data_IF_866521460803
#
_entry.id   IF_866521460803
#
_cell.length_a   1.000
_cell.length_b   1.000
_cell.length_c   1.000
_cell.angle_alpha   90.00
_cell.angle_beta   90.00
_cell.angle_gamma   90.00
#
_symmetry.space_group_name_H-M   'P 1'
#
loop_
_entity.id
_entity.type
_entity.pdbx_description
1 polymer ?
#
# COMPACT_ATOMS: atom_id res chain seq x y z
N UNK A 1 2.71 21.53 -8.89
CA UNK A 1 3.54 20.26 -9.16
C UNK A 1 2.56 19.18 -8.69
N UNK A 2 1.94 18.14 -10.02
CA UNK A 2 1.44 16.94 -10.17
C UNK A 2 2.33 16.29 -9.11
N UNK A 3 1.70 15.10 -7.88
CA UNK A 3 2.68 14.07 -7.16
C UNK A 3 2.94 13.13 -8.48
N UNK A 4 4.50 12.93 -8.73
CA UNK A 4 5.05 12.27 -9.57
C UNK A 4 4.08 10.73 -9.72
N UNK A 5 3.24 10.03 -8.32
CA UNK A 5 2.25 9.26 -8.36
C UNK A 5 0.95 9.28 -9.33
N UNK A 6 0.80 10.27 -9.59
CA UNK A 6 -0.47 10.96 -10.42
C UNK A 6 -0.33 11.02 -11.45
N UNK A 7 1.10 11.35 -12.33
CA UNK A 7 1.38 11.51 -13.57
C UNK A 7 1.02 10.29 -13.90
N UNK A 8 1.79 8.96 -13.26
CA UNK A 8 1.63 7.73 -13.54
C UNK A 8 0.48 7.12 -13.52
N UNK A 9 -0.57 7.75 -12.86
CA UNK A 9 -1.43 6.51 -12.91
C UNK A 9 -2.87 7.73 -13.99
N UNK A 10 -2.29 8.52 -14.43
CA UNK A 10 -2.45 9.48 -15.70
C UNK A 10 -2.34 8.58 -16.97
N UNK A 11 -0.44 7.97 -16.73
CA UNK A 11 -0.03 7.26 -17.91
C UNK A 11 -1.17 6.06 -18.07
N UNK A 12 -1.03 5.22 -16.91
CA UNK A 12 -1.56 4.07 -16.76
C UNK A 12 -3.02 4.23 -17.57
N UNK A 13 -3.46 5.05 -16.90
CA UNK A 13 -5.19 4.92 -17.69
C UNK A 13 -5.12 5.36 -18.91
N UNK A 14 -4.26 6.21 -19.67
CA UNK A 14 -4.59 6.49 -20.94
C UNK A 14 -3.44 5.31 -21.95
N UNK A 15 -2.91 4.48 -21.09
CA UNK A 15 -2.16 2.89 -22.08
C UNK A 15 -2.13 1.78 -21.06
N UNK A 16 -3.11 1.32 -20.68
CA UNK A 16 -3.18 -0.03 -20.25
C UNK A 16 -1.88 -1.00 -21.00
N UNK A 17 -1.94 -1.29 -21.92
CA UNK A 17 -0.82 -1.89 -22.21
C UNK A 17 0.41 -1.99 -21.98
N UNK A 18 0.85 -0.95 -21.72
CA UNK A 18 1.69 -0.20 -21.30
C UNK A 18 2.44 -0.59 -19.48
N UNK A 19 1.33 -1.09 -19.20
CA UNK A 19 1.28 -1.32 -17.87
C UNK A 19 2.78 -1.21 -16.97
N UNK A 20 2.86 -3.09 -17.11
CA UNK A 20 4.07 -3.46 -16.73
C UNK A 20 5.31 -2.90 -16.97
N UNK A 21 5.30 -2.26 -18.26
CA UNK A 21 7.13 -1.13 -18.48
C UNK A 21 6.92 -0.44 -17.46
N UNK A 22 5.55 0.51 -17.70
CA UNK A 22 5.35 2.02 -16.75
C UNK A 22 6.20 1.88 -15.14
N UNK A 23 5.04 0.10 -14.64
CA UNK A 23 5.25 -0.24 -13.29
C UNK A 23 6.52 -0.15 -13.20
N UNK A 24 7.64 -1.29 -13.84
CA UNK A 24 8.83 -1.48 -13.82
C UNK A 24 9.80 -0.65 -13.65
N UNK A 25 9.69 0.51 -14.36
CA UNK A 25 9.84 2.12 -14.58
C UNK A 25 10.28 2.72 -13.13
N UNK A 26 8.49 2.86 -12.70
CA UNK A 26 8.53 3.70 -11.52
C UNK A 26 9.00 2.71 -10.23
N UNK A 27 8.70 1.26 -10.22
CA UNK A 27 9.90 0.22 -8.88
C UNK A 27 11.00 0.61 -9.14
N UNK A 28 12.00 0.94 -10.08
CA UNK A 28 13.49 1.28 -10.70
C UNK A 28 13.53 2.26 -9.97
N UNK A 29 12.91 3.30 -10.63
CA UNK A 29 12.85 5.01 -9.55
C UNK A 29 12.87 4.53 -8.02
N UNK A 30 11.73 4.21 -7.29
CA UNK A 30 11.74 3.97 -5.90
C UNK A 30 13.27 3.50 -5.32
N UNK A 31 13.55 2.54 -6.14
CA UNK A 31 15.13 2.14 -5.38
C UNK A 31 16.26 3.01 -5.38
N UNK A 32 16.27 3.78 -6.54
CA UNK A 32 17.07 5.11 -6.30
C UNK A 32 16.92 6.32 -5.84
N UNK A 33 15.96 6.55 -6.09
CA UNK A 33 15.55 7.89 -5.11
C UNK A 33 13.74 7.47 -3.99
N UNK A 34 14.29 6.91 -3.01
CA UNK A 34 12.86 6.57 -1.83
C UNK A 34 12.07 7.71 -1.52
N UNK A 35 10.94 7.51 -2.30
CA UNK A 35 10.00 8.64 -1.88
C UNK A 35 9.65 8.88 -0.18
N UNK A 36 9.93 10.15 -0.17
CA UNK A 36 9.67 10.37 1.55
C UNK A 36 8.30 10.23 2.14
N UNK A 37 7.47 9.25 1.78
CA UNK A 37 6.31 8.75 1.85
C UNK A 37 6.09 8.48 3.39
N UNK A 38 5.68 8.84 4.42
CA UNK A 38 5.29 8.62 5.68
C UNK A 38 4.17 8.16 5.77
N UNK A 39 4.21 7.35 6.90
CA UNK A 39 2.88 6.46 6.90
C UNK A 39 2.04 7.37 7.59
N UNK A 40 0.43 7.30 7.32
CA UNK A 40 -0.30 7.86 7.58
C UNK A 40 -0.36 7.77 9.69
N UNK A 41 -0.48 9.09 9.90
CA UNK A 41 -0.60 9.66 11.87
C UNK A 41 -1.75 8.26 12.14
N UNK A 42 -1.47 8.54 13.48
CA UNK A 42 -2.72 7.47 13.97
C UNK A 42 -3.93 8.29 14.09
N UNK A 43 -4.07 9.48 14.02
CA UNK A 43 -5.67 10.18 13.86
C UNK A 43 -6.28 10.09 12.55
N UNK A 44 -5.31 10.05 11.34
CA UNK A 44 -5.92 9.42 10.18
C UNK A 44 -6.38 8.02 9.81
N UNK A 45 -5.92 7.19 10.43
CA UNK A 45 -5.90 6.00 10.82
C UNK A 45 -7.30 5.35 11.13
N UNK A 46 -7.57 5.95 13.03
CA UNK A 46 -8.66 6.24 13.93
C UNK A 46 -9.75 6.80 12.39
N UNK A 47 -9.66 8.03 12.24
CA UNK A 47 -11.08 8.15 11.66
C UNK A 47 -11.22 7.43 10.53
N UNK A 48 -10.07 6.52 9.55
CA UNK A 48 -10.28 5.85 8.50
C UNK A 48 -11.46 4.17 9.04
N UNK A 49 -10.79 3.91 10.23
CA UNK A 49 -11.23 2.87 10.75
C UNK A 49 -12.93 3.12 11.31
N UNK A 50 -12.82 4.32 11.43
CA UNK A 50 -14.04 4.52 11.93
C UNK A 50 -15.47 4.80 10.81
N UNK A 51 -14.59 4.81 9.71
CA UNK A 51 -15.52 4.21 8.48
C UNK A 51 -16.06 2.98 8.54
N UNK A 52 -15.33 2.14 8.84
CA UNK A 52 -15.38 0.53 9.34
C UNK A 52 -16.34 0.09 10.14
N UNK A 53 -16.04 0.21 11.13
CA UNK A 53 -16.62 -0.20 12.33
C UNK A 53 -15.86 0.74 13.67
N UNK A 54 -16.86 1.16 14.44
CA UNK A 54 -16.28 1.33 16.25
C UNK A 54 -15.14 0.72 17.04
N UNK A 55 -14.31 1.20 17.75
CA UNK A 55 -13.98 -0.22 18.80
C UNK A 55 -12.68 -0.89 17.81
N UNK A 56 -12.01 -0.37 17.39
CA UNK A 56 -10.78 -1.17 16.41
C UNK A 56 -9.57 -0.32 17.09
N UNK A 57 -9.33 0.19 18.04
CA UNK A 57 -8.37 0.66 18.58
C UNK A 57 -7.19 -0.14 18.65
N UNK A 58 -6.92 -1.43 18.85
CA UNK A 58 -6.40 -2.73 19.06
C UNK A 58 -5.76 -2.98 17.44
N UNK A 59 -6.58 -2.68 16.53
CA UNK A 59 -5.87 -2.56 14.79
C UNK A 59 -4.79 -1.20 14.69
N UNK A 60 -5.67 -0.07 15.32
CA UNK A 60 -4.96 0.87 15.06
C UNK A 60 -3.97 1.29 15.84
N UNK A 61 -3.54 0.37 16.71
CA UNK A 61 -1.94 0.85 17.54
C UNK A 61 -1.25 -0.39 16.52
N UNK A 62 -2.21 -1.17 16.29
CA UNK A 62 -0.82 -2.48 15.40
C UNK A 62 -0.59 -1.98 14.14
N UNK A 63 -1.29 -1.56 13.39
CA UNK A 63 -0.92 -0.88 12.58
C UNK A 63 0.08 0.63 12.35
N UNK A 64 0.56 1.43 13.35
CA UNK A 64 1.37 2.07 14.07
C UNK A 64 2.04 1.48 14.21
N UNK A 65 2.46 0.80 14.73
CA UNK A 65 3.50 -0.33 15.17
C UNK A 65 4.14 -0.52 14.45
N UNK A 66 3.35 -1.22 13.60
CA UNK A 66 4.05 -1.97 12.19
C UNK A 66 4.67 -1.07 11.33
N UNK A 67 4.69 0.08 11.56
CA UNK A 67 4.59 1.41 10.76
C UNK A 67 6.41 1.71 10.31
N UNK A 68 6.74 0.73 9.27
CA UNK A 68 8.35 0.86 9.08
C UNK A 68 8.82 2.12 9.16
N UNK A 69 9.68 3.10 9.99
CA UNK A 69 10.21 3.95 9.61
C UNK A 69 11.29 4.22 8.63
N UNK A 70 10.55 5.09 7.38
CA UNK A 70 11.90 5.45 6.13
C UNK A 70 11.63 4.15 5.19
N UNK A 71 10.82 2.97 4.95
CA UNK A 71 10.97 2.10 4.43
C UNK A 71 10.39 1.84 2.78
N UNK A 72 10.78 1.45 1.90
CA UNK A 72 10.77 1.07 0.81
C UNK A 72 8.96 0.59 0.23
N UNK A 73 8.61 0.20 1.40
CA UNK A 73 7.16 -0.73 1.33
C UNK A 73 5.71 0.25 1.06
N UNK A 74 5.78 1.29 2.18
CA UNK A 74 4.88 2.82 1.90
C UNK A 74 5.05 3.55 0.21
N UNK A 75 6.12 3.46 0.15
CA UNK A 75 6.11 4.46 -1.55
C UNK A 75 5.69 2.71 -2.49
N UNK A 76 5.86 1.41 -2.15
CA UNK A 76 6.13 0.15 -3.30
C UNK A 76 4.21 0.40 -3.09
N UNK A 77 3.58 0.46 -2.02
CA UNK A 77 2.62 0.03 -2.00
C UNK A 77 1.28 0.91 -2.32
N UNK A 78 1.59 2.76 -2.54
CA UNK A 78 0.81 3.69 -3.16
C UNK A 78 1.26 3.74 -4.10
N UNK A 79 2.53 3.14 -4.91
CA UNK A 79 2.44 2.73 -6.56
C UNK A 79 1.67 1.45 -6.69
N UNK A 80 1.42 0.29 -6.04
CA UNK A 80 0.95 -1.00 -6.42
C UNK A 80 -0.73 -0.81 -6.12
N UNK A 81 -0.93 -0.03 -5.30
CA UNK A 81 -2.39 0.13 -5.01
C UNK A 81 -3.20 1.60 -4.82
N UNK A 82 -3.10 2.37 -5.71
CA UNK A 82 -3.47 3.82 -5.61
C UNK A 82 -4.98 3.28 -5.28
N UNK A 83 -5.67 4.51 -4.88
CA UNK A 83 -7.35 4.07 -4.57
C UNK A 83 -7.75 4.17 -6.47
N UNK A 84 -7.48 4.95 -7.33
CA UNK A 84 -8.00 5.17 -8.38
C UNK A 84 -7.81 3.53 -9.41
N UNK A 85 -7.14 2.68 -9.37
CA UNK A 85 -6.89 1.58 -9.79
C UNK A 85 -6.61 0.27 -8.91
N UNK A 86 -7.26 -0.71 -10.15
CA UNK A 86 -7.52 -2.68 -9.02
C UNK A 86 -6.54 -2.77 -10.42
N UNK A 87 -5.66 -3.42 -9.75
CA UNK A 87 -5.12 -5.00 -10.70
C UNK A 87 -5.45 -6.31 -10.23
N UNK A 88 -5.04 -7.13 -10.85
CA UNK A 88 -4.91 -8.43 -10.37
C UNK A 88 -3.97 -8.90 -9.48
N UNK A 89 -4.00 -9.33 -8.52
CA UNK A 89 -2.94 -10.01 -7.45
C UNK A 89 -1.33 -10.51 -7.77
N UNK A 90 -2.02 -11.30 -8.93
CA UNK A 90 -0.69 -12.11 -9.20
C UNK A 90 -0.12 -10.93 -9.82
N UNK A 91 -0.49 -10.06 -10.78
CA UNK A 91 0.52 -8.90 -11.18
C UNK A 91 0.92 -8.19 -10.43
N UNK A 92 0.34 -7.85 -9.05
CA UNK A 92 0.61 -6.85 -7.76
C UNK A 92 2.26 -7.65 -7.43
N UNK A 93 2.05 -9.15 -7.35
CA UNK A 93 2.70 -10.16 -6.34
C UNK A 93 4.00 -9.90 -8.04
N UNK A 94 3.96 -10.18 -8.76
CA UNK A 94 5.12 -10.24 -10.00
C UNK A 94 5.81 -8.88 -9.81
N UNK A 95 5.01 -7.61 -9.82
CA UNK A 95 5.91 -6.14 -9.47
C UNK A 95 6.93 -5.91 -8.61
N UNK A 96 5.86 -6.61 -7.19
CA UNK A 96 6.68 -6.86 -5.91
C UNK A 96 7.96 -7.43 -5.73
N UNK A 97 7.84 -8.99 -6.11
CA UNK A 97 9.43 -9.73 -6.06
C UNK A 97 10.14 -9.36 -7.26
N UNK A 98 10.15 -8.71 -8.05
CA UNK A 98 10.92 -7.78 -8.74
C UNK A 98 11.46 -6.72 -8.15
N UNK A 99 10.74 -6.12 -7.49
CA UNK A 99 11.42 -4.72 -6.62
C UNK A 99 12.18 -5.39 -5.63
N UNK A 100 11.53 -6.27 -4.84
CA UNK A 100 12.37 -7.05 -4.05
C UNK A 100 13.31 -7.44 -3.67
N UNK A 101 13.67 -8.35 -4.78
CA UNK A 101 15.47 -8.75 -5.78
C UNK A 101 16.19 -7.44 -5.88
N UNK A 102 15.71 -6.54 -6.22
CA UNK A 102 16.49 -5.30 -6.89
C UNK A 102 16.55 -4.61 -5.32
N UNK A 103 15.96 -4.37 -4.63
CA UNK A 103 16.18 -3.60 -3.20
C UNK A 103 16.98 -4.82 -2.13
N UNK A 104 17.01 -5.92 -2.60
CA UNK A 104 17.84 -7.13 -1.74
C UNK A 104 19.20 -7.38 -2.42
N UNK A 105 19.42 -7.09 -3.85
CA UNK A 105 20.72 -7.07 -4.05
C UNK A 105 21.32 -5.99 -3.77
N UNK A 106 20.54 -4.84 -3.86
CA UNK A 106 21.75 -3.46 -3.70
C UNK A 106 21.84 -3.43 -1.87
N UNK A 107 21.17 -4.46 -1.25
CA UNK A 107 21.46 -3.73 0.23
C UNK A 107 20.48 -2.97 0.77
N UNK A 108 19.75 -2.73 0.29
CA UNK A 108 18.49 -1.58 0.74
C UNK A 108 17.17 -2.28 1.53
N UNK A 109 17.43 -3.55 1.72
CA UNK A 109 16.24 -4.05 3.12
C UNK A 109 17.18 -4.02 4.31
N UNK A 110 16.60 -4.41 5.40
CA UNK A 110 16.59 -5.20 6.40
C UNK A 110 17.09 -6.26 6.41
N UNK A 111 17.24 -7.11 7.60
CA UNK A 111 17.77 -8.64 7.58
C UNK A 111 16.30 -9.68 7.25
N UNK A 112 15.27 -8.97 8.33
CA UNK A 112 14.11 -9.79 7.93
C UNK A 112 13.30 -9.69 6.71
N UNK A 113 13.09 -8.69 6.25
CA UNK A 113 12.54 -8.43 5.14
C UNK A 113 13.65 -8.57 3.54
N UNK A 114 14.80 -8.48 3.56
CA UNK A 114 16.00 -9.41 2.85
C UNK A 114 15.54 -10.70 2.39
N UNK A 115 15.24 -11.30 3.85
CA UNK A 115 15.12 -13.14 3.94
C UNK A 115 14.18 -13.48 3.31
N UNK A 116 12.99 -12.71 3.43
CA UNK A 116 11.59 -13.24 3.11
C UNK A 116 11.04 -12.46 2.62
N UNK A 117 10.52 -13.31 1.26
CA UNK A 117 9.46 -12.27 0.43
C UNK A 117 7.84 -11.81 1.29
N UNK A 118 7.86 -13.00 1.47
CA UNK A 118 6.38 -13.63 2.64
C UNK A 118 6.01 -12.06 3.23
N UNK A 119 7.50 -12.05 4.33
CA UNK A 119 7.10 -11.00 5.38
C UNK A 119 7.41 -9.57 4.35
N UNK A 120 7.92 -9.28 3.68
CA UNK A 120 8.29 -8.24 2.39
C UNK A 120 6.83 -7.67 2.02
N UNK A 121 6.49 -8.76 1.56
CA UNK A 121 4.94 -8.64 0.87
C UNK A 121 3.99 -8.19 2.31
N UNK A 122 3.93 -8.91 3.44
CA UNK A 122 3.04 -8.57 4.29
C UNK A 122 2.89 -7.10 4.77
N UNK A 123 4.22 -6.62 4.90
CA UNK A 123 4.66 -5.33 5.13
C UNK A 123 3.94 -4.28 3.59
N UNK A 124 4.32 -4.44 2.45
CA UNK A 124 3.56 -3.98 1.57
C UNK A 124 2.00 -3.78 2.13
N UNK A 125 1.57 -4.85 2.04
CA UNK A 125 -0.34 -5.15 2.42
C UNK A 125 -0.62 -3.85 3.52
N UNK A 126 0.31 -4.06 4.37
CA UNK A 126 -0.26 -3.24 5.99
C UNK A 126 0.46 -1.95 5.64
N UNK A 127 1.28 -1.37 4.78
CA UNK A 127 1.49 -0.20 4.33
C UNK A 127 -0.34 0.36 3.69
N UNK A 128 -0.23 -0.57 2.42
CA UNK A 128 -0.63 -0.47 1.51
C UNK A 128 -2.95 -0.10 2.28
N UNK A 129 -3.13 -0.89 3.11
CA UNK A 129 -4.29 -0.80 4.54
C UNK A 129 -3.84 0.61 4.79
N UNK A 130 -2.66 1.13 5.63
CA UNK A 130 -2.82 2.22 5.90
C UNK A 130 -3.14 3.31 5.17
N UNK A 131 -2.66 3.37 3.72
CA UNK A 131 -2.67 4.29 2.60
C UNK A 131 -4.41 4.53 2.22
N UNK A 132 -5.29 3.23 2.31
CA UNK A 132 -6.25 3.56 2.24
C UNK A 132 -7.50 3.52 2.89
N UNK A 133 -6.73 3.26 4.43
CA UNK A 133 -7.61 3.95 5.64
C UNK A 133 -7.46 5.48 6.12
N UNK A 134 -6.38 6.33 5.70
CA UNK A 134 -6.03 7.51 5.42
C UNK A 134 -7.02 7.64 4.35
N UNK A 135 -6.97 7.64 2.95
CA UNK A 135 -7.94 8.07 2.15
C UNK A 135 -9.07 7.88 2.36
N UNK A 136 -10.03 6.68 3.16
CA UNK A 136 -11.15 6.71 3.48
C UNK A 136 -11.29 7.91 4.47
N UNK A 137 -10.56 7.66 5.74
CA UNK A 137 -10.86 9.37 6.30
C UNK A 137 -11.34 10.52 5.64
N UNK A 138 -10.32 10.93 4.26
CA UNK A 138 -10.79 12.27 3.63
C UNK A 138 -11.93 12.29 2.80
N UNK A 139 -12.33 11.31 2.42
CA UNK A 139 -13.75 11.04 1.45
C UNK A 139 -14.94 11.38 1.58
N UNK A 140 -15.49 12.30 0.53
CA UNK A 140 -16.77 12.61 0.65
C UNK A 140 -17.64 11.59 1.01
N UNK A 141 -18.70 11.54 1.70
CA UNK A 141 -19.90 10.81 1.05
C UNK A 141 -20.53 9.98 -0.33
N UNK A 142 -21.09 8.86 -0.34
CA UNK A 142 -20.67 8.29 -1.54
C UNK A 142 -19.86 8.46 -2.39
N UNK A 143 -18.54 8.26 -1.84
CA UNK A 143 -17.35 8.96 -3.15
C UNK A 143 -17.54 7.53 -3.74
N UNK A 144 -16.87 7.18 -5.34
CA UNK A 144 -16.97 6.12 -5.98
C UNK A 144 -15.89 5.15 -5.15
N UNK A 145 -14.83 5.80 -5.00
CA UNK A 145 -13.75 4.80 -4.47
C UNK A 145 -13.71 3.82 -2.88
N UNK A 146 -15.26 4.44 -2.61
CA UNK A 146 -15.10 4.03 -0.70
C UNK A 146 -15.83 2.35 -0.63
N UNK A 147 -16.57 1.68 -1.89
CA UNK A 147 -16.74 0.52 -1.92
C UNK A 147 -15.60 -0.34 -1.84
N UNK A 148 -14.47 0.12 -3.44
CA UNK A 148 -13.41 -0.42 -3.59
C UNK A 148 -12.24 -0.54 -2.36
N UNK A 149 -12.12 0.39 -1.50
CA UNK A 149 -11.11 0.61 -0.13
C UNK A 149 -11.41 -0.56 0.48
N UNK A 150 -12.77 -0.31 1.16
CA UNK A 150 -13.26 -1.28 1.63
C UNK A 150 -13.56 -2.60 1.82
N UNK A 151 -13.70 -2.88 0.22
CA UNK A 151 -13.30 -4.52 -0.47
C UNK A 151 -11.76 -4.77 -0.19
N UNK A 152 -11.02 -3.91 -0.09
CA UNK A 152 -9.30 -4.26 0.09
C UNK A 152 -8.92 -4.29 1.42
N UNK A 153 -9.70 -3.35 2.43
CA UNK A 153 -9.87 -3.27 3.57
C UNK A 153 -10.18 -5.13 3.91
N UNK A 154 -11.60 -5.59 3.57
CA UNK A 154 -11.56 -7.54 4.02
C UNK A 154 -10.65 -8.02 3.24
N UNK A 155 -9.90 -7.70 2.01
CA UNK A 155 -8.99 -8.63 1.75
C UNK A 155 -8.12 -8.55 2.33
N UNK A 156 -7.64 -7.67 2.79
CA UNK A 156 -6.12 -7.78 3.71
C UNK A 156 -6.65 -8.75 4.74
N UNK A 157 -6.92 -7.74 5.53
CA UNK A 157 -8.15 -8.91 6.97
C UNK A 157 -8.12 -9.81 6.87
N UNK A 158 -9.13 -10.68 5.97
CA UNK A 158 -8.93 -12.05 5.44
C UNK A 158 -7.73 -12.69 5.58
N UNK A 159 -6.19 -12.13 5.03
CA UNK A 159 -5.01 -12.85 5.43
C UNK A 159 -4.21 -13.22 6.63
N UNK A 160 -4.80 -11.78 7.37
CA UNK A 160 -3.59 -11.90 8.84
C UNK A 160 -5.09 -11.79 9.99
N UNK A 161 -4.36 -12.50 10.92
CA UNK A 161 -5.10 -13.16 12.16
C UNK A 161 -4.73 -11.77 12.89
N UNK A 162 -3.79 -11.33 13.11
CA UNK A 162 -3.77 -9.81 13.48
C UNK A 162 -4.48 -8.86 13.23
N UNK A 163 -5.09 -8.92 12.37
CA UNK A 163 -6.11 -7.73 11.62
C UNK A 163 -7.92 -8.63 11.26
N UNK A 164 -7.60 -9.62 11.81
CA UNK A 164 -9.11 -10.55 12.02
C UNK A 164 -10.32 -9.47 12.43
N UNK A 165 -10.44 -8.81 13.36
CA UNK A 165 -11.61 -7.97 13.55
C UNK A 165 -11.97 -6.67 12.65
N UNK A 166 -11.78 -6.39 11.24
CA UNK A 166 -11.93 -5.70 10.23
C UNK A 166 -12.55 -6.85 9.39
N UNK A 167 -12.73 -7.66 9.01
CA UNK A 167 -13.99 -9.06 8.94
C UNK A 167 -15.22 -8.45 8.67
N UNK A 168 -15.28 -7.72 9.50
CA UNK A 168 -16.75 -7.08 9.79
C UNK A 168 -17.39 -6.78 8.67
#
# INVERSE_FOLDING_TARGET
>A
MTSPHADLITALQARPDDADRLMRTACAELLTQPAPLLPPDAAALQAGLDRIAPGLEVIRQRLVDDAPQGSSTDALAALLRPPELAWDEAQQIDWAVRHWQACRAAGALDEELGADFGEYWRRVEWSGLRLHLARLATLGEGHADERRLLAYAVKVSARYVALGTLKR
#
